data_IF_190376987751
#
_entry.id   IF_190376987751
#
_cell.length_a   1.000
_cell.length_b   1.000
_cell.length_c   1.000
_cell.angle_alpha   90.00
_cell.angle_beta   90.00
_cell.angle_gamma   90.00
#
_symmetry.space_group_name_H-M   'P 1'
#
loop_
_entity.id
_entity.type
_entity.pdbx_description
1 polymer ?
#
# COMPACT_ATOMS: atom_id res chain seq x y z
N UNK A 1 -40.48 34.00 -5.05
CA UNK A 1 -39.94 34.83 -4.25
C UNK A 1 -38.76 33.63 -3.46
N UNK A 2 -37.66 34.16 -3.31
CA UNK A 2 -36.14 34.04 -4.06
C UNK A 2 -35.49 32.93 -3.09
N UNK A 3 -35.03 32.06 -3.29
CA UNK A 3 -33.75 31.04 -1.99
C UNK A 3 -32.63 31.62 -2.06
N UNK A 4 -32.52 31.70 -0.83
CA UNK A 4 -31.04 31.91 -0.30
C UNK A 4 -30.52 30.87 0.64
N UNK A 5 -29.24 30.27 -0.11
CA UNK A 5 -28.90 29.15 0.52
C UNK A 5 -27.87 29.70 2.22
N UNK A 6 -27.60 28.94 2.90
CA UNK A 6 -27.23 29.23 3.86
C UNK A 6 -25.42 29.40 3.26
N UNK A 7 -24.01 30.72 3.79
CA UNK A 7 -23.23 30.69 3.55
C UNK A 7 -22.07 29.28 4.01
N UNK A 8 -21.41 29.32 2.99
CA UNK A 8 -19.86 28.08 2.84
C UNK A 8 -18.70 28.61 3.77
N UNK A 9 -18.71 28.42 4.76
CA UNK A 9 -16.80 29.21 5.50
C UNK A 9 -16.39 29.20 4.13
N UNK A 10 -15.35 29.44 4.04
CA UNK A 10 -13.85 29.38 3.08
C UNK A 10 -13.01 29.27 3.92
N UNK A 11 -13.13 27.57 3.19
CA UNK A 11 -11.69 26.90 3.53
C UNK A 11 -10.57 27.15 2.91
N UNK A 12 -9.87 27.83 3.67
CA UNK A 12 -7.92 28.15 3.48
C UNK A 12 -7.30 27.46 2.77
N UNK A 13 -6.62 27.33 1.76
CA UNK A 13 -5.96 26.49 1.21
C UNK A 13 -5.00 25.80 2.13
N UNK A 14 -4.15 24.99 2.36
CA UNK A 14 -3.17 24.63 3.25
C UNK A 14 -1.89 25.02 2.48
N UNK A 15 -1.07 25.03 3.18
CA UNK A 15 0.24 25.42 2.48
C UNK A 15 0.78 24.51 1.56
N UNK A 16 1.65 24.75 0.47
CA UNK A 16 2.16 23.57 -0.07
C UNK A 16 3.00 22.68 1.09
N UNK A 17 3.91 23.36 2.08
CA UNK A 17 4.73 22.24 2.96
C UNK A 17 3.81 20.99 3.32
N UNK A 18 2.58 21.15 3.43
CA UNK A 18 1.67 20.45 4.10
C UNK A 18 0.84 19.77 3.15
N UNK A 19 0.88 19.78 1.95
CA UNK A 19 0.56 18.33 0.84
C UNK A 19 1.24 17.89 1.04
N UNK A 20 0.45 16.49 1.50
CA UNK A 20 1.38 14.79 0.94
C UNK A 20 1.52 15.29 -0.04
N UNK A 21 2.94 14.86 -0.44
CA UNK A 21 3.61 14.75 -1.71
C UNK A 21 2.71 13.59 -2.59
N UNK A 22 2.51 14.28 -3.38
CA UNK A 22 1.47 13.83 -4.58
C UNK A 22 2.41 12.52 -5.47
N UNK A 23 2.13 11.23 -4.53
CA UNK A 23 2.17 9.82 -4.70
C UNK A 23 1.70 9.87 -6.04
N UNK A 24 2.61 10.04 -7.05
CA UNK A 24 2.27 9.15 -8.30
C UNK A 24 1.60 7.82 -8.07
N UNK A 25 0.24 7.26 -7.80
CA UNK A 25 -0.44 6.42 -8.00
C UNK A 25 -0.19 6.00 -8.91
N UNK A 26 1.20 5.75 -9.41
CA UNK A 26 1.15 4.96 -10.82
C UNK A 26 1.00 3.64 -11.35
N UNK A 27 0.23 3.46 -10.66
CA UNK A 27 -0.51 1.75 -10.70
C UNK A 27 -0.95 1.71 -12.42
N UNK A 28 -1.16 2.78 -12.97
CA UNK A 28 -1.12 3.60 -14.14
C UNK A 28 -0.85 2.56 -15.25
N UNK A 29 0.72 2.68 -15.28
CA UNK A 29 1.18 2.74 -16.67
C UNK A 29 2.33 0.93 -16.75
N UNK A 30 1.48 -0.19 -16.33
CA UNK A 30 1.66 -0.90 -16.83
C UNK A 30 1.13 -1.58 -17.93
N UNK A 31 0.35 -1.06 -19.15
CA UNK A 31 -0.27 -1.24 -19.46
C UNK A 31 0.22 -0.43 -21.36
N UNK A 32 0.84 0.27 -21.43
CA UNK A 32 1.75 1.20 -22.16
C UNK A 32 2.89 0.33 -22.59
N UNK A 33 3.36 -0.51 -22.64
CA UNK A 33 4.97 -0.69 -22.91
C UNK A 33 4.72 -1.01 -24.20
N UNK A 34 5.78 -0.38 -25.23
CA UNK A 34 5.84 -0.30 -26.27
C UNK A 34 6.55 -1.73 -26.84
N UNK A 35 6.36 -2.26 -27.86
CA UNK A 35 6.66 -3.82 -28.68
C UNK A 35 8.14 -3.95 -28.12
N UNK A 36 9.24 -2.82 -28.74
CA UNK A 36 10.43 -3.23 -27.69
C UNK A 36 10.61 -2.93 -26.32
N UNK A 37 9.95 -2.57 -25.56
CA UNK A 37 9.87 -2.61 -24.10
C UNK A 37 9.65 -4.03 -23.69
N UNK A 38 8.77 -4.46 -24.31
CA UNK A 38 7.92 -5.92 -24.01
C UNK A 38 9.19 -6.87 -24.11
N UNK A 39 9.68 -6.77 -25.37
CA UNK A 39 10.87 -7.73 -26.11
C UNK A 39 12.39 -7.42 -24.55
N UNK A 40 12.29 -6.55 -24.66
CA UNK A 40 13.60 -6.07 -23.31
C UNK A 40 13.23 -6.99 -22.52
N UNK A 41 11.59 -6.62 -21.60
CA UNK A 41 11.31 -7.13 -20.66
C UNK A 41 11.36 -8.38 -20.54
N UNK A 42 11.05 -8.99 -21.69
CA UNK A 42 10.49 -10.72 -21.95
C UNK A 42 12.53 -11.27 -21.96
N UNK A 43 13.23 -10.55 -22.64
CA UNK A 43 14.80 -11.08 -22.20
C UNK A 43 15.05 -11.02 -21.12
N UNK A 44 15.23 -10.22 -19.71
CA UNK A 44 15.03 -9.65 -18.48
C UNK A 44 14.75 -10.87 -18.14
N UNK A 45 13.24 -11.21 -17.84
CA UNK A 45 12.49 -12.48 -17.33
C UNK A 45 13.04 -13.68 -18.19
N UNK A 46 13.61 -14.19 -18.56
CA UNK A 46 14.16 -15.52 -18.74
C UNK A 46 15.48 -15.25 -18.55
N UNK A 47 16.54 -14.41 -18.35
CA UNK A 47 17.48 -13.95 -17.51
C UNK A 47 17.27 -14.33 -16.32
N UNK A 48 16.45 -13.84 -15.30
CA UNK A 48 15.97 -14.28 -13.92
C UNK A 48 15.67 -15.72 -13.34
N UNK A 49 15.27 -16.64 -14.91
CA UNK A 49 14.34 -17.28 -14.66
C UNK A 49 15.55 -18.39 -14.94
N UNK A 50 16.56 -18.10 -15.53
CA UNK A 50 17.97 -18.85 -15.69
C UNK A 50 18.55 -19.21 -14.21
N UNK A 51 18.78 -17.40 -13.86
CA UNK A 51 19.36 -17.30 -12.65
C UNK A 51 19.21 -17.91 -11.69
N UNK A 52 17.39 -17.65 -11.68
CA UNK A 52 16.55 -18.84 -10.41
C UNK A 52 16.73 -20.19 -10.55
N UNK A 53 17.53 -20.96 -11.39
CA UNK A 53 17.45 -22.44 -11.70
C UNK A 53 18.61 -22.78 -11.45
N UNK A 54 19.36 -21.58 -11.41
CA UNK A 54 20.94 -21.70 -11.11
C UNK A 54 21.28 -21.08 -9.49
N UNK A 55 20.49 -20.66 -9.04
CA UNK A 55 20.31 -20.02 -7.69
C UNK A 55 20.26 -21.10 -7.00
N UNK A 56 19.49 -22.45 -7.07
CA UNK A 56 18.46 -23.02 -6.62
C UNK A 56 19.15 -23.94 -6.70
N UNK A 57 20.45 -24.31 -7.56
CA UNK A 57 21.41 -25.80 -7.66
C UNK A 57 21.07 -26.94 -6.61
N UNK A 58 20.33 -27.49 -7.08
CA UNK A 58 21.03 -28.92 -5.96
C UNK A 58 21.80 -29.23 -6.06
N UNK A 59 22.19 -29.84 -4.46
CA UNK A 59 23.66 -30.58 -4.58
C UNK A 59 23.97 -31.87 -5.46
N UNK A 60 23.89 -31.75 -6.55
CA UNK A 60 24.40 -32.42 -8.04
C UNK A 60 24.80 -31.46 -8.58
N UNK A 61 25.81 -31.58 -8.63
CA UNK A 61 27.19 -31.55 -9.61
C UNK A 61 27.23 -32.20 -10.01
N UNK A 62 27.55 -32.26 -11.82
CA UNK A 62 27.90 -33.56 -12.53
C UNK A 62 28.93 -34.38 -12.47
N UNK A 63 29.54 -33.69 -11.17
CA UNK A 63 30.79 -34.47 -10.95
C UNK A 63 30.60 -35.20 -10.28
N UNK A 64 29.66 -35.46 -9.02
CA UNK A 64 29.20 -36.19 -8.17
C UNK A 64 27.80 -36.64 -8.11
N UNK A 65 26.97 -36.83 -9.20
CA UNK A 65 26.23 -37.41 -9.26
C UNK A 65 26.12 -38.92 -8.96
N UNK A 66 25.30 -39.29 -8.05
CA UNK A 66 25.43 -40.70 -7.78
C UNK A 66 24.27 -41.74 -8.75
N UNK A 67 23.52 -41.34 -9.62
CA UNK A 67 22.67 -41.91 -9.94
C UNK A 67 22.33 -41.26 -11.71
N UNK A 68 22.47 -42.23 -12.73
CA UNK A 68 22.29 -41.90 -14.25
C UNK A 68 20.81 -40.92 -14.47
N UNK A 69 20.48 -41.17 -13.85
CA UNK A 69 18.93 -40.40 -14.11
C UNK A 69 18.21 -38.79 -13.92
N UNK A 70 19.50 -38.81 -12.91
CA UNK A 70 19.15 -36.89 -12.73
C UNK A 70 20.23 -36.55 -13.09
N UNK A 71 20.92 -36.93 -13.96
CA UNK A 71 21.66 -36.30 -14.86
C UNK A 71 21.18 -35.94 -16.37
N UNK A 72 20.39 -36.02 -16.75
CA UNK A 72 19.10 -35.61 -17.76
C UNK A 72 18.64 -34.54 -17.41
N UNK A 73 18.61 -33.72 -15.76
CA UNK A 73 18.14 -32.64 -16.12
C UNK A 73 18.63 -31.56 -15.57
N UNK A 74 19.98 -31.43 -15.83
CA UNK A 74 21.06 -30.63 -15.68
C UNK A 74 20.81 -29.52 -16.92
N UNK A 75 21.12 -28.16 -16.65
CA UNK A 75 21.24 -27.05 -17.36
C UNK A 75 22.47 -27.33 -18.10
N UNK A 76 23.60 -28.29 -18.25
CA UNK A 76 24.37 -28.18 -19.15
C UNK A 76 23.57 -29.34 -20.08
N UNK A 77 23.12 -30.58 -19.79
CA UNK A 77 22.44 -31.36 -20.48
C UNK A 77 21.44 -30.25 -21.17
N UNK A 78 20.72 -29.55 -21.00
CA UNK A 78 20.18 -28.47 -21.52
C UNK A 78 20.51 -27.43 -23.07
N UNK A 79 21.48 -27.37 -22.56
CA UNK A 79 22.91 -26.62 -23.40
C UNK A 79 23.49 -27.44 -24.29
N UNK A 80 23.73 -28.77 -23.93
CA UNK A 80 24.37 -29.83 -24.81
C UNK A 80 22.71 -30.34 -25.72
N UNK A 81 21.45 -30.45 -25.40
CA UNK A 81 20.12 -30.64 -26.10
C UNK A 81 19.97 -29.55 -26.89
N UNK A 82 19.69 -28.40 -26.47
CA UNK A 82 20.22 -26.80 -27.75
C UNK A 82 21.32 -26.99 -29.12
N UNK A 83 22.33 -27.77 -28.42
CA UNK A 83 23.46 -28.24 -29.27
C UNK A 83 22.77 -29.09 -30.24
N UNK A 84 22.02 -30.32 -30.21
CA UNK A 84 21.77 -31.52 -30.60
C UNK A 84 20.63 -31.89 -31.31
N UNK A 85 19.35 -30.79 -31.66
CA UNK A 85 18.28 -31.19 -32.10
C UNK A 85 18.86 -30.79 -33.75
N UNK A 86 18.94 -31.93 -34.16
CA UNK A 86 18.23 -31.71 -36.30
C UNK A 86 17.31 -31.27 -36.69
N UNK A 87 16.18 -31.30 -35.51
CA UNK A 87 15.34 -30.61 -36.05
C UNK A 87 14.90 -28.73 -35.75
N UNK A 88 14.19 -28.41 -36.79
CA UNK A 88 13.72 -27.44 -36.46
C UNK A 88 13.03 -26.27 -35.56
N UNK A 89 13.16 -24.90 -35.08
CA UNK A 89 12.84 -23.94 -33.95
C UNK A 89 11.65 -24.75 -33.69
N UNK A 90 10.35 -24.63 -34.39
CA UNK A 90 9.25 -24.77 -34.65
C UNK A 90 9.31 -26.07 -33.63
N UNK A 91 9.73 -27.49 -34.63
CA UNK A 91 9.27 -28.56 -33.91
C UNK A 91 9.72 -29.17 -32.74
N UNK A 92 10.77 -28.41 -32.21
CA UNK A 92 11.61 -28.40 -31.28
C UNK A 92 10.30 -27.80 -30.28
N UNK A 93 10.17 -26.39 -30.43
CA UNK A 93 8.78 -25.83 -29.73
C UNK A 93 7.66 -26.89 -29.59
N UNK A 94 7.16 -27.81 -30.17
CA UNK A 94 5.98 -28.54 -30.23
C UNK A 94 6.22 -29.48 -29.34
N UNK A 95 7.45 -30.31 -29.16
CA UNK A 95 8.04 -31.34 -28.26
C UNK A 95 8.08 -30.76 -27.53
N UNK A 96 8.89 -29.82 -26.75
CA UNK A 96 8.72 -29.23 -25.80
C UNK A 96 7.36 -28.84 -24.83
N UNK A 97 6.57 -28.47 -25.29
CA UNK A 97 5.48 -27.86 -25.17
C UNK A 97 4.55 -29.51 -24.83
N UNK A 98 4.89 -30.57 -25.92
CA UNK A 98 4.33 -31.68 -25.47
C UNK A 98 4.73 -32.23 -23.66
N UNK A 99 6.02 -32.20 -23.80
CA UNK A 99 6.68 -32.85 -22.56
C UNK A 99 6.03 -32.15 -21.33
N UNK A 100 6.32 -30.88 -21.25
CA UNK A 100 5.71 -29.97 -20.51
C UNK A 100 3.83 -30.16 -19.92
N UNK A 101 3.57 -30.79 -21.61
CA UNK A 101 1.91 -31.13 -20.75
C UNK A 101 1.52 -32.02 -20.48
N UNK A 102 2.41 -33.34 -20.28
CA UNK A 102 3.24 -34.49 -19.98
C UNK A 102 3.42 -34.49 -18.28
N UNK A 103 4.16 -33.78 -18.30
CA UNK A 103 5.23 -33.41 -16.75
C UNK A 103 3.49 -32.53 -16.16
N UNK A 104 2.79 -31.94 -16.15
CA UNK A 104 1.41 -31.11 -15.97
C UNK A 104 0.40 -32.26 -15.53
N UNK A 105 0.69 -33.30 -15.89
CA UNK A 105 -0.73 -34.26 -16.04
C UNK A 105 0.33 -34.90 -14.53
N UNK A 106 1.44 -35.37 -14.85
CA UNK A 106 1.95 -35.65 -13.25
C UNK A 106 1.99 -35.22 -12.33
N UNK A 107 1.61 -33.92 -12.52
CA UNK A 107 1.86 -32.96 -11.14
C UNK A 107 3.66 -32.48 -11.47
N UNK A 108 4.47 -32.58 -12.14
CA UNK A 108 5.40 -32.30 -11.64
C UNK A 108 5.94 -30.93 -12.61
N UNK A 109 5.08 -29.92 -11.29
CA UNK A 109 5.10 -28.46 -11.54
C UNK A 109 6.92 -27.97 -11.95
N UNK A 110 7.83 -28.56 -11.76
CA UNK A 110 9.07 -28.00 -11.97
C UNK A 110 9.62 -28.59 -13.27
N UNK A 111 9.55 -29.43 -13.32
CA UNK A 111 9.62 -29.90 -15.26
C UNK A 111 8.59 -29.61 -16.32
N UNK A 112 7.83 -29.18 -15.93
CA UNK A 112 6.57 -28.72 -17.06
C UNK A 112 7.02 -26.98 -16.83
N UNK A 113 7.79 -26.09 -15.66
CA UNK A 113 8.09 -25.21 -16.16
C UNK A 113 9.44 -25.06 -17.05
N UNK A 114 9.98 -25.92 -16.67
CA UNK A 114 11.37 -26.08 -17.45
C UNK A 114 11.32 -25.94 -19.29
N UNK A 115 10.27 -27.01 -19.27
CA UNK A 115 9.77 -27.59 -20.67
C UNK A 115 8.96 -26.64 -21.19
N UNK A 116 8.21 -25.63 -20.29
CA UNK A 116 7.36 -24.78 -21.14
C UNK A 116 8.26 -23.59 -21.42
N UNK A 117 9.32 -23.19 -20.52
CA UNK A 117 10.28 -22.16 -21.12
C UNK A 117 10.98 -22.78 -22.34
N UNK A 118 11.65 -23.76 -22.10
CA UNK A 118 12.24 -24.46 -23.49
C UNK A 118 11.34 -23.98 -24.91
N UNK A 119 10.34 -24.66 -24.45
CA UNK A 119 9.55 -24.45 -25.96
C UNK A 119 9.17 -23.08 -26.28
N UNK A 120 9.32 -21.61 -25.15
CA UNK A 120 8.99 -20.65 -25.24
C UNK A 120 10.80 -19.88 -26.08
N UNK A 121 11.58 -20.32 -25.77
CA UNK A 121 12.88 -19.76 -25.86
C UNK A 121 13.35 -20.49 -27.54
N UNK A 122 12.20 -21.77 -27.73
CA UNK A 122 12.38 -22.26 -29.46
C UNK A 122 11.39 -21.55 -29.85
N UNK A 123 10.37 -21.16 -29.65
CA UNK A 123 9.63 -20.51 -30.41
C UNK A 123 10.37 -18.92 -30.81
N UNK A 124 11.01 -18.16 -29.86
CA UNK A 124 11.58 -16.78 -30.04
C UNK A 124 12.77 -17.14 -30.66
N UNK A 125 13.56 -18.22 -31.13
CA UNK A 125 14.42 -18.24 -31.97
C UNK A 125 13.67 -18.43 -33.59
N UNK A 126 12.68 -19.16 -33.36
CA UNK A 126 11.74 -19.54 -34.71
C UNK A 126 11.36 -18.23 -35.36
N UNK A 127 11.33 -17.17 -34.33
CA UNK A 127 10.67 -15.71 -34.89
C UNK A 127 12.28 -15.03 -35.22
N UNK A 128 13.44 -15.20 -34.69
CA UNK A 128 14.54 -14.43 -34.79
C UNK A 128 14.63 -15.23 -36.51
N UNK A 129 14.81 -16.45 -36.34
CA UNK A 129 15.20 -17.13 -37.77
C UNK A 129 14.21 -16.51 -39.31
N UNK A 130 12.99 -16.57 -38.86
CA UNK A 130 11.63 -15.79 -39.63
C UNK A 130 12.12 -14.13 -40.43
N UNK A 131 12.54 -13.46 -39.12
CA UNK A 131 12.72 -12.33 -39.11
C UNK A 131 13.87 -12.05 -40.03
N UNK A 132 14.86 -12.79 -39.83
CA UNK A 132 16.41 -12.40 -40.89
C UNK A 132 15.90 -12.94 -42.87
N UNK A 133 15.05 -14.03 -42.25
CA UNK A 133 14.36 -14.35 -43.85
C UNK A 133 13.69 -13.54 -44.33
N UNK A 134 13.00 -12.74 -44.17
CA UNK A 134 11.95 -11.57 -44.15
C UNK A 134 13.14 -10.19 -44.38
N UNK A 135 14.49 -10.04 -44.16
CA UNK A 135 15.61 -8.72 -44.26
C UNK A 135 16.22 -8.96 -45.68
N UNK A 136 15.52 -10.07 -46.37
CA UNK A 136 16.40 -10.66 -47.63
C UNK A 136 17.77 -10.85 -47.31
N UNK A 137 18.10 -11.24 -46.31
CA UNK A 137 19.28 -12.33 -46.33
C UNK A 137 19.23 -13.55 -46.42
N UNK A 138 19.37 -13.97 -47.54
CA UNK A 138 19.31 -15.50 -47.90
C UNK A 138 19.93 -16.48 -47.06
N UNK A 139 20.09 -17.75 -46.79
CA UNK A 139 20.44 -18.91 -46.26
C UNK A 139 22.39 -18.63 -46.16
N UNK A 140 23.03 -17.80 -47.15
CA UNK A 140 24.45 -17.43 -47.09
C UNK A 140 24.77 -16.54 -45.92
N UNK A 141 23.77 -16.00 -45.01
CA UNK A 141 24.88 -14.80 -44.50
C UNK A 141 24.52 -15.30 -42.75
N UNK A 142 24.26 -16.42 -42.24
CA UNK A 142 23.94 -16.79 -41.10
C UNK A 142 24.94 -16.87 -40.07
N UNK A 143 26.37 -16.47 -40.69
CA UNK A 143 27.40 -16.04 -39.79
C UNK A 143 27.62 -15.13 -38.86
N UNK A 144 26.19 -14.61 -38.50
CA UNK A 144 26.18 -13.24 -37.63
C UNK A 144 25.33 -13.28 -36.84
N UNK A 145 25.10 -14.79 -35.89
CA UNK A 145 24.52 -15.09 -35.14
C UNK A 145 25.50 -14.86 -33.49
N UNK A 146 25.45 -13.81 -33.20
CA UNK A 146 26.16 -13.40 -32.08
C UNK A 146 25.35 -13.59 -30.89
N UNK A 147 25.84 -15.05 -30.00
CA UNK A 147 25.12 -15.17 -28.76
C UNK A 147 25.59 -16.78 -28.54
N UNK A 148 26.88 -17.42 -28.92
CA UNK A 148 27.87 -18.28 -28.81
C UNK A 148 28.60 -18.24 -27.50
N UNK A 149 28.81 -19.32 -26.70
CA UNK A 149 29.32 -19.54 -25.87
C UNK A 149 30.83 -19.38 -26.02
N UNK A 150 31.90 -18.32 -25.52
CA UNK A 150 33.06 -18.09 -25.70
C UNK A 150 33.83 -19.00 -25.24
N UNK A 151 33.31 -20.02 -24.07
CA UNK A 151 34.23 -20.92 -23.90
C UNK A 151 33.67 -22.46 -24.75
N UNK A 152 33.36 -22.34 -25.86
CA UNK A 152 33.53 -23.78 -26.37
C UNK A 152 34.60 -23.71 -27.45
N UNK A 153 34.83 -25.31 -27.59
CA UNK A 153 36.29 -25.63 -28.42
C UNK A 153 35.97 -25.17 -29.82
N UNK A 154 37.09 -25.22 -30.48
CA UNK A 154 36.98 -25.00 -31.92
C UNK A 154 36.08 -25.46 -32.99
N UNK A 155 36.16 -26.89 -32.86
CA UNK A 155 34.89 -27.98 -33.50
C UNK A 155 33.81 -28.46 -32.97
N UNK A 156 33.46 -27.87 -31.50
CA UNK A 156 32.42 -28.19 -30.95
C UNK A 156 31.55 -26.73 -31.39
N UNK A 157 32.55 -25.29 -31.41
CA UNK A 157 31.93 -24.20 -32.00
C UNK A 157 31.55 -24.85 -33.34
N UNK A 158 32.34 -25.39 -34.61
CA UNK A 158 31.91 -25.55 -35.77
C UNK A 158 30.45 -26.30 -35.84
N UNK A 159 30.64 -27.23 -34.88
CA UNK A 159 29.61 -28.59 -35.23
C UNK A 159 27.83 -27.96 -35.00
N UNK A 160 28.14 -26.81 -33.62
CA UNK A 160 27.30 -26.02 -33.24
C UNK A 160 26.27 -25.26 -34.42
N UNK A 161 27.43 -23.99 -35.19
CA UNK A 161 27.05 -23.58 -36.21
C UNK A 161 26.45 -24.41 -37.41
N UNK A 162 27.01 -25.43 -37.83
CA UNK A 162 26.74 -26.24 -39.05
C UNK A 162 25.31 -26.63 -38.85
N UNK A 163 25.02 -27.04 -37.22
CA UNK A 163 23.30 -27.79 -37.10
C UNK A 163 22.65 -26.52 -37.04
N UNK A 164 23.07 -25.20 -36.62
CA UNK A 164 21.90 -24.37 -36.08
C UNK A 164 21.42 -23.75 -37.81
N UNK A 165 22.99 -24.04 -39.01
CA UNK A 165 22.67 -23.68 -40.22
C UNK A 165 21.87 -24.64 -40.92
N UNK A 166 21.57 -25.96 -40.04
CA UNK A 166 20.43 -26.83 -40.92
C UNK A 166 19.55 -26.35 -40.69
N UNK A 167 19.02 -26.43 -39.52
CA UNK A 167 17.80 -26.10 -38.75
C UNK A 167 17.01 -24.92 -39.31
N UNK A 168 17.76 -23.79 -39.76
CA UNK A 168 17.56 -22.51 -40.26
C UNK A 168 17.05 -22.45 -41.66
N UNK A 169 17.85 -23.42 -42.53
CA UNK A 169 17.55 -24.00 -43.80
C UNK A 169 16.27 -24.89 -43.90
N UNK A 170 16.18 -25.58 -42.87
CA UNK A 170 15.01 -26.65 -42.43
C UNK A 170 13.70 -26.05 -42.44
N UNK A 171 13.78 -24.82 -41.22
CA UNK A 171 12.52 -24.04 -41.17
C UNK A 171 12.07 -22.90 -42.42
N UNK A 172 13.49 -22.59 -43.38
CA UNK A 172 13.00 -21.81 -44.52
C UNK A 172 11.85 -22.61 -45.24
N UNK A 173 12.60 -24.13 -45.64
CA UNK A 173 11.73 -24.78 -46.53
C UNK A 173 10.52 -24.57 -46.20
N UNK A 174 10.28 -25.35 -44.83
CA UNK A 174 8.89 -24.86 -44.18
C UNK A 174 7.73 -24.03 -44.62
N UNK A 175 8.60 -22.69 -44.25
CA UNK A 175 7.96 -21.57 -44.50
C UNK A 175 7.33 -21.83 -45.51
N UNK A 176 7.96 -22.22 -46.72
CA UNK A 176 8.11 -21.94 -48.24
C UNK A 176 6.74 -23.21 -48.60
N UNK A 177 6.87 -24.17 -47.74
CA UNK A 177 5.34 -25.07 -48.17
C UNK A 177 4.32 -24.58 -47.23
N UNK A 178 4.29 -23.73 -45.82
CA UNK A 178 3.09 -23.65 -45.35
C UNK A 178 3.38 -22.40 -44.96
N UNK A 179 2.15 -21.54 -45.72
CA UNK A 179 2.15 -19.68 -45.16
C UNK A 179 1.46 -19.23 -44.11
N UNK A 180 1.09 -20.38 -43.28
CA UNK A 180 0.44 -20.60 -41.88
C UNK A 180 1.48 -20.68 -41.01
N UNK A 181 3.15 -20.96 -41.22
CA UNK A 181 3.98 -21.23 -40.10
C UNK A 181 4.31 -20.43 -38.81
N UNK A 182 3.86 -19.01 -38.71
CA UNK A 182 4.16 -17.54 -37.96
C UNK A 182 2.90 -18.00 -36.86
N UNK A 183 1.88 -18.31 -37.84
CA UNK A 183 0.62 -18.11 -36.77
C UNK A 183 0.63 -19.67 -36.01
N UNK A 184 1.27 -20.32 -36.84
CA UNK A 184 1.04 -22.12 -36.04
C UNK A 184 2.32 -21.74 -34.77
N UNK A 185 3.29 -21.35 -35.03
CA UNK A 185 4.58 -20.90 -33.69
C UNK A 185 4.03 -19.98 -32.99
N UNK A 186 3.45 -18.60 -33.29
CA UNK A 186 2.63 -17.95 -31.95
C UNK A 186 1.60 -18.47 -31.28
N UNK A 187 0.55 -19.72 -31.93
CA UNK A 187 -0.53 -20.60 -31.32
C UNK A 187 0.77 -21.27 -30.38
N UNK A 188 1.51 -22.14 -30.86
CA UNK A 188 2.54 -22.83 -29.74
C UNK A 188 3.07 -21.87 -28.49
N UNK A 189 3.64 -20.92 -29.01
CA UNK A 189 4.04 -20.09 -27.71
C UNK A 189 3.10 -19.36 -27.01
N UNK A 190 2.12 -19.12 -27.30
CA UNK A 190 0.59 -18.37 -26.83
C UNK A 190 0.24 -19.37 -25.86
N UNK A 191 0.06 -20.56 -26.10
CA UNK A 191 -0.34 -21.91 -25.33
C UNK A 191 0.78 -21.86 -24.67
N UNK A 192 1.95 -22.38 -24.86
CA UNK A 192 3.19 -22.25 -23.73
C UNK A 192 2.93 -21.32 -22.68
N UNK A 193 2.65 -20.16 -22.89
CA UNK A 193 2.48 -18.76 -21.47
C UNK A 193 1.21 -19.61 -21.22
N UNK A 194 0.36 -19.60 -21.33
CA UNK A 194 -1.01 -20.00 -21.24
C UNK A 194 -0.92 -21.50 -20.22
N UNK A 195 0.10 -22.07 -20.57
CA UNK A 195 0.05 -23.48 -19.27
C UNK A 195 0.80 -23.11 -18.24
N UNK A 196 2.16 -22.36 -18.53
CA UNK A 196 3.24 -22.12 -17.86
C UNK A 196 2.73 -20.67 -16.77
N UNK A 197 1.51 -20.05 -16.75
CA UNK A 197 0.76 -19.23 -16.01
C UNK A 197 0.15 -20.29 -15.07
N UNK A 198 -0.87 -20.97 -15.59
CA UNK A 198 -0.94 -21.98 -14.93
C UNK A 198 -0.37 -23.02 -14.01
N UNK A 199 0.74 -23.59 -13.98
CA UNK A 199 1.91 -23.83 -13.61
C UNK A 199 2.39 -22.93 -12.19
N UNK A 200 2.88 -21.85 -12.56
CA UNK A 200 3.11 -20.27 -11.80
C UNK A 200 2.05 -20.23 -10.60
N UNK A 201 0.80 -20.33 -11.28
CA UNK A 201 -0.16 -20.02 -10.17
C UNK A 201 -0.24 -20.94 -9.49
N UNK A 202 -0.10 -22.30 -9.53
CA UNK A 202 0.01 -23.53 -8.64
C UNK A 202 1.14 -23.71 -7.18
N UNK A 203 2.66 -22.86 -8.35
CA UNK A 203 3.39 -22.62 -7.15
C UNK A 203 3.57 -21.88 -7.00
N UNK A 204 2.13 -20.78 -6.60
CA UNK A 204 2.15 -19.80 -5.78
C UNK A 204 3.14 -18.19 -6.41
N UNK A 205 4.02 -18.87 -7.73
CA UNK A 205 4.31 -17.46 -8.22
C UNK A 205 3.53 -16.36 -8.91
N UNK A 206 2.85 -15.58 -8.19
CA UNK A 206 2.32 -14.72 -8.86
C UNK A 206 2.49 -13.53 -9.47
N UNK A 207 3.60 -12.91 -9.17
CA UNK A 207 4.26 -11.79 -10.27
C UNK A 207 4.04 -12.22 -11.40
N UNK A 208 4.94 -13.57 -11.75
CA UNK A 208 5.29 -14.36 -12.94
C UNK A 208 4.01 -14.77 -13.44
N UNK A 209 2.95 -15.40 -12.75
CA UNK A 209 1.66 -15.55 -13.68
C UNK A 209 1.57 -14.56 -14.25
N UNK A 210 0.60 -13.38 -13.28
CA UNK A 210 0.35 -11.95 -14.15
C UNK A 210 1.62 -11.80 -15.45
N UNK A 211 2.83 -11.84 -15.72
CA UNK A 211 3.61 -11.74 -16.68
C UNK A 211 3.31 -12.47 -17.76
N UNK A 212 3.06 -13.93 -17.42
CA UNK A 212 2.86 -14.81 -18.71
C UNK A 212 1.53 -14.37 -19.05
N UNK A 213 0.52 -14.15 -17.85
CA UNK A 213 -1.05 -14.28 -18.91
C UNK A 213 -0.89 -12.90 -19.69
N UNK A 214 -0.08 -11.63 -19.23
CA UNK A 214 -0.02 -10.54 -20.44
C UNK A 214 0.26 -10.53 -21.57
N UNK A 215 1.75 -11.73 -21.70
CA UNK A 215 1.62 -12.00 -22.86
C UNK A 215 0.97 -12.57 -23.95
N UNK A 216 0.01 -13.74 -23.14
CA UNK A 216 -1.51 -14.62 -23.19
C UNK A 216 -2.27 -13.37 -23.51
N UNK A 217 -2.76 -12.51 -23.26
CA UNK A 217 -3.99 -11.54 -23.70
C UNK A 217 -3.47 -10.17 -24.64
N UNK A 218 -1.66 -10.59 -25.11
CA UNK A 218 -1.37 -9.68 -25.86
C UNK A 218 -1.75 -10.37 -27.47
N UNK A 219 -1.68 -11.78 -27.28
CA UNK A 219 -2.13 -12.82 -28.66
C UNK A 219 -3.67 -13.15 -28.49
N UNK A 220 -4.46 -13.10 -27.55
CA UNK A 220 -5.22 -13.16 -27.44
C UNK A 220 -6.14 -12.54 -26.31
N UNK A 221 -6.68 -10.54 -26.77
CA UNK A 221 -6.83 -9.89 -25.68
C UNK A 221 -8.59 -10.72 -24.70
N UNK A 222 -9.62 -11.60 -25.60
CA UNK A 222 -10.73 -12.53 -25.13
C UNK A 222 -10.08 -13.42 -24.81
N UNK A 223 -8.40 -14.23 -23.75
CA UNK A 223 -8.74 -15.10 -23.08
C UNK A 223 -9.30 -15.10 -21.82
N UNK A 224 -10.48 -15.87 -21.34
CA UNK A 224 -11.00 -15.62 -19.93
C UNK A 224 -9.96 -16.38 -19.09
N UNK A 225 -8.79 -17.70 -19.38
CA UNK A 225 -8.45 -18.26 -18.35
C UNK A 225 -7.35 -17.55 -18.87
N UNK A 226 -6.39 -16.67 -19.20
CA UNK A 226 -5.96 -16.03 -18.67
C UNK A 226 -5.94 -14.50 -17.12
N UNK A 227 -7.45 -14.27 -17.85
CA UNK A 227 -8.13 -13.12 -17.15
C UNK A 227 -7.92 -13.47 -15.87
N UNK A 228 -8.66 -14.63 -15.58
CA UNK A 228 -8.64 -15.28 -14.26
C UNK A 228 -7.93 -15.66 -13.29
N UNK A 229 -6.61 -16.61 -14.01
CA UNK A 229 -5.47 -15.98 -13.67
C UNK A 229 -4.80 -15.34 -12.95
N UNK A 230 -4.82 -14.05 -13.47
CA UNK A 230 -4.79 -12.45 -13.63
C UNK A 230 -5.23 -12.58 -12.33
N UNK A 231 -6.41 -12.18 -12.44
CA UNK A 231 -7.45 -11.80 -11.19
C UNK A 231 -7.14 -12.52 -9.81
N UNK A 232 -6.95 -14.07 -10.01
CA UNK A 232 -6.19 -14.74 -8.89
C UNK A 232 -5.31 -14.22 -8.11
N UNK A 233 -4.46 -14.26 -9.36
CA UNK A 233 -2.54 -13.48 -8.59
C UNK A 233 -2.55 -12.33 -8.31
N UNK A 234 -3.38 -11.64 -8.46
CA UNK A 234 -3.70 -9.87 -8.18
C UNK A 234 -4.50 -9.95 -6.69
N UNK A 235 -5.61 -10.50 -6.86
CA UNK A 235 -5.68 -10.48 -5.35
C UNK A 235 -4.65 -11.32 -4.38
N UNK A 236 -4.58 -12.19 -4.65
CA UNK A 236 -2.97 -12.51 -3.19
C UNK A 236 -1.92 -12.11 -3.06
N UNK A 237 -1.37 -11.06 -4.27
CA UNK A 237 -0.71 -10.05 -4.40
C UNK A 237 -1.05 -8.59 -3.44
N UNK A 238 -2.42 -8.74 -3.18
CA UNK A 238 -3.01 -7.77 -2.61
C UNK A 238 -3.20 -6.18 -3.53
N UNK A 239 -3.21 -6.59 -5.03
CA UNK A 239 -3.46 -5.67 -5.87
C UNK A 239 -4.80 -5.76 -6.54
N UNK A 240 -5.33 -5.00 -5.41
CA UNK A 240 -7.62 -5.26 -5.65
C UNK A 240 -7.46 -4.60 -6.97
N UNK A 241 -7.12 -3.45 -6.91
CA UNK A 241 -7.21 -1.92 -8.20
C UNK A 241 -7.19 -3.06 -9.50
N UNK A 242 -5.94 -3.76 -9.87
CA UNK A 242 -5.97 -4.53 -10.95
C UNK A 242 -6.91 -5.85 -11.26
N UNK A 243 -7.09 -6.22 -10.00
CA UNK A 243 -8.12 -7.58 -10.16
C UNK A 243 -9.44 -7.12 -10.42
N UNK A 244 -9.87 -6.11 -10.04
CA UNK A 244 -11.11 -5.32 -10.47
C UNK A 244 -11.66 -4.93 -11.96
N UNK A 245 -10.14 -4.30 -12.28
CA UNK A 245 -10.04 -4.02 -13.63
C UNK A 245 -10.25 -5.37 -14.51
N UNK A 246 -9.41 -6.47 -14.40
CA UNK A 246 -9.90 -7.50 -15.16
C UNK A 246 -11.20 -8.44 -14.98
N UNK A 247 -11.69 -8.08 -13.73
CA UNK A 247 -12.39 -8.87 -13.62
C UNK A 247 -14.11 -7.88 -14.46
N UNK A 248 -13.56 -6.73 -14.40
CA UNK A 248 -14.42 -5.81 -15.63
C UNK A 248 -14.36 -5.94 -17.01
N UNK A 249 -13.39 -6.40 -17.36
CA UNK A 249 -13.18 -6.63 -18.51
C UNK A 249 -13.53 -8.21 -18.40
N UNK A 250 -13.41 -8.83 -18.31
CA UNK A 250 -13.59 -10.18 -18.05
C UNK A 250 -15.40 -10.78 -18.45
N UNK A 251 -15.90 -9.95 -17.58
CA UNK A 251 -17.06 -9.97 -16.99
C UNK A 251 -18.33 -9.29 -18.88
N UNK A 252 -16.89 -8.07 -18.99
CA UNK A 252 -17.45 -7.28 -20.67
C UNK A 252 -17.48 -8.80 -21.72
N UNK A 253 -16.53 -9.15 -22.15
CA UNK A 253 -16.18 -10.28 -22.95
C UNK A 253 -17.04 -11.07 -22.58
N UNK A 254 -17.36 -11.94 -21.54
CA UNK A 254 -18.29 -12.80 -21.32
C UNK A 254 -19.81 -12.80 -21.38
N UNK A 255 -20.02 -11.45 -21.25
CA UNK A 255 -21.31 -11.33 -21.95
C UNK A 255 -21.63 -10.83 -23.30
N UNK A 256 -20.91 -10.43 -24.27
CA UNK A 256 -20.63 -10.02 -25.18
C UNK A 256 -20.44 -11.08 -26.32
N UNK A 257 -19.53 -12.43 -26.23
CA UNK A 257 -19.28 -12.91 -27.04
C UNK A 257 -18.72 -14.68 -26.05
N UNK A 258 -19.11 -14.86 -24.87
CA UNK A 258 -18.51 -15.60 -23.90
C UNK A 258 -19.62 -16.81 -24.36
N UNK A 259 -18.36 -17.94 -24.38
CA UNK A 259 -19.00 -19.53 -24.64
C UNK A 259 -19.67 -20.00 -23.68
N UNK A 260 -20.35 -21.20 -23.26
CA UNK A 260 -21.33 -21.45 -22.09
C UNK A 260 -20.12 -21.81 -21.22
N UNK A 261 -18.72 -22.14 -21.40
CA UNK A 261 -17.91 -22.52 -20.38
C UNK A 261 -17.18 -21.57 -19.65
N UNK A 262 -17.73 -20.01 -20.30
CA UNK A 262 -17.15 -19.02 -19.94
C UNK A 262 -17.76 -17.91 -19.11
N UNK A 263 -19.42 -18.53 -19.44
CA UNK A 263 -20.55 -17.97 -18.91
C UNK A 263 -20.79 -18.33 -17.34
N UNK A 264 -20.27 -19.84 -16.83
CA UNK A 264 -19.96 -20.37 -15.87
C UNK A 264 -19.21 -19.51 -14.57
N UNK A 265 -18.16 -18.70 -15.54
CA UNK A 265 -17.45 -18.33 -14.26
C UNK A 265 -17.77 -17.05 -14.05
N UNK A 266 -18.57 -16.36 -14.46
CA UNK A 266 -19.24 -14.89 -14.49
C UNK A 266 -19.33 -14.76 -12.79
N UNK A 267 -20.07 -15.63 -11.80
CA UNK A 267 -20.09 -15.17 -10.71
C UNK A 267 -18.90 -15.34 -9.84
N UNK A 268 -18.13 -15.85 -10.13
CA UNK A 268 -16.40 -15.94 -9.66
C UNK A 268 -15.85 -14.65 -9.93
N UNK A 269 -15.72 -13.94 -10.90
CA UNK A 269 -15.14 -12.79 -11.49
C UNK A 269 -16.46 -11.54 -10.65
N UNK A 270 -17.63 -12.10 -10.76
CA UNK A 270 -18.34 -10.67 -9.93
C UNK A 270 -18.18 -10.93 -7.92
N UNK A 271 -17.81 -12.24 -7.34
CA UNK A 271 -17.74 -12.28 -6.45
C UNK A 271 -16.26 -11.72 -5.97
N UNK A 272 -15.12 -11.99 -6.81
CA UNK A 272 -13.93 -11.14 -6.85
C UNK A 272 -13.95 -9.48 -7.07
N UNK A 273 -14.89 -8.88 -7.78
CA UNK A 273 -15.24 -7.80 -7.48
C UNK A 273 -15.71 -7.42 -6.38
N UNK A 274 -17.06 -7.87 -5.60
CA UNK A 274 -17.10 -7.64 -4.57
C UNK A 274 -16.35 -7.70 -3.25
N UNK A 275 -15.28 -8.74 -3.35
CA UNK A 275 -14.02 -8.53 -2.41
C UNK A 275 -12.77 -7.59 -2.46
N UNK A 276 -12.49 -7.19 -3.52
CA UNK A 276 -11.93 -6.55 -4.13
C UNK A 276 -11.97 -5.16 -3.45
N UNK A 277 -13.15 -4.58 -3.32
CA UNK A 277 -13.62 -3.49 -3.02
C UNK A 277 -14.05 -3.50 -1.66
N UNK A 278 -14.05 -4.47 -1.01
CA UNK A 278 -14.32 -4.80 0.46
C UNK A 278 -13.00 -4.51 1.06
N UNK A 279 -11.65 -5.13 0.46
CA UNK A 279 -10.68 -4.86 0.83
C UNK A 279 -9.90 -3.55 0.69
N UNK A 280 -10.10 -2.81 -0.70
CA UNK A 280 -9.88 -1.06 -1.14
C UNK A 280 -10.26 -0.47 0.07
N UNK A 281 -11.51 -0.50 0.46
CA UNK A 281 -12.08 0.39 1.59
C UNK A 281 -11.56 -0.08 2.80
N UNK A 282 -11.27 -1.17 3.51
CA UNK A 282 -10.23 -1.39 4.69
C UNK A 282 -9.14 -1.53 4.47
N UNK A 283 -8.30 -1.12 3.36
CA UNK A 283 -6.45 -0.11 3.14
C UNK A 283 -7.28 1.07 3.30
N UNK A 284 -8.12 1.78 2.62
CA UNK A 284 -8.74 3.11 3.20
C UNK A 284 -8.50 3.41 5.04
N UNK A 285 -9.12 2.74 5.13
CA UNK A 285 -9.91 3.22 6.51
C UNK A 285 -8.77 2.89 7.10
N UNK A 286 -8.11 1.78 6.98
CA UNK A 286 -6.39 1.70 8.05
C UNK A 286 -5.33 2.63 7.48
N UNK A 287 -5.20 3.55 6.36
CA UNK A 287 -4.80 4.04 5.63
C UNK A 287 -4.72 5.77 6.68
N UNK A 288 -6.20 5.76 6.61
CA UNK A 288 -6.62 7.10 7.14
C UNK A 288 -6.77 6.49 8.78
N UNK A 289 -7.00 5.83 9.33
CA UNK A 289 -6.61 5.83 11.31
C UNK A 289 -5.01 6.15 11.20
N UNK A 290 -3.96 5.38 10.54
CA UNK A 290 -2.94 5.54 10.50
C UNK A 290 -2.32 6.74 10.90
N UNK A 291 -2.73 7.48 9.62
CA UNK A 291 -2.14 9.31 9.12
C UNK A 291 -2.94 10.14 10.39
N UNK A 292 -3.75 9.51 10.93
CA UNK A 292 -4.85 10.40 12.18
C UNK A 292 -3.89 9.80 13.12
N UNK A 293 -3.67 8.46 13.74
CA UNK A 293 -2.54 8.31 14.72
C UNK A 293 -0.85 9.27 14.72
N UNK A 294 -0.57 9.31 13.18
CA UNK A 294 0.73 10.15 13.16
C UNK A 294 0.31 11.45 13.42
N UNK A 295 -0.49 12.23 13.48
CA UNK A 295 -0.97 12.96 13.75
C UNK A 295 -1.17 13.40 14.86
N UNK A 296 -2.21 12.59 15.53
CA UNK A 296 -2.30 12.75 16.90
C UNK A 296 -0.70 12.48 18.32
N UNK A 297 -0.14 11.76 17.48
CA UNK A 297 1.61 11.14 17.74
C UNK A 297 2.29 12.49 17.97
N UNK A 298 2.75 13.03 16.84
CA UNK A 298 3.11 14.61 16.46
C UNK A 298 2.79 15.48 17.41
N UNK A 299 1.45 15.93 17.86
CA UNK A 299 1.01 16.81 18.68
C UNK A 299 1.82 16.30 20.08
N UNK A 300 1.73 15.14 20.48
CA UNK A 300 2.23 15.02 21.77
C UNK A 300 3.41 14.80 21.73
N UNK A 301 4.16 14.57 20.54
CA UNK A 301 6.03 15.24 20.68
C UNK A 301 6.20 16.80 20.95
N UNK A 302 5.41 17.62 20.25
CA UNK A 302 5.74 19.22 20.50
C UNK A 302 5.49 19.42 22.07
N UNK A 303 4.22 18.75 22.55
CA UNK A 303 3.67 18.94 23.64
C UNK A 303 4.85 18.61 24.96
N UNK A 304 5.83 17.74 24.79
CA UNK A 304 6.41 16.99 25.55
C UNK A 304 8.01 17.82 25.36
N UNK A 305 8.53 18.27 24.24
CA UNK A 305 9.53 18.91 23.52
C UNK A 305 9.42 20.00 24.57
N UNK A 306 7.75 21.25 24.04
CA UNK A 306 7.72 22.17 24.61
C UNK A 306 7.39 22.26 26.25
N UNK A 307 8.04 21.01 27.15
CA UNK A 307 8.66 21.14 28.72
C UNK A 307 6.76 20.72 29.37
N UNK A 308 5.98 20.10 28.87
CA UNK A 308 4.56 20.44 29.56
C UNK A 308 4.20 18.82 29.47
N UNK A 309 4.41 18.15 30.92
CA UNK A 309 4.15 16.72 31.40
C UNK A 309 2.70 16.35 31.43
N UNK A 310 2.31 14.78 30.05
CA UNK A 310 1.27 14.43 30.17
C UNK A 310 1.08 13.88 31.61
N UNK A 311 -0.60 12.77 31.78
CA UNK A 311 -0.79 12.59 33.37
C UNK A 311 -1.93 12.06 32.51
N UNK A 312 -3.01 11.58 33.80
CA UNK A 312 -4.35 10.71 33.64
C UNK A 312 -5.10 11.60 33.35
N UNK A 313 -6.33 11.31 32.42
CA UNK A 313 -7.48 11.90 32.39
C UNK A 313 -8.36 12.11 33.67
N UNK A 314 -8.67 13.35 33.83
CA UNK A 314 -9.21 14.03 35.27
C UNK A 314 -10.83 13.60 34.83
N UNK A 315 -11.21 13.82 33.68
CA UNK A 315 -12.74 13.87 32.98
C UNK A 315 -13.09 12.92 32.38
N UNK A 316 -14.02 12.09 32.28
CA UNK A 316 -14.37 10.89 31.58
C UNK A 316 -14.48 11.39 30.17
N UNK A 317 -14.14 11.05 29.09
CA UNK A 317 -14.92 11.65 28.05
C UNK A 317 -16.93 11.56 27.19
N UNK A 318 -17.27 10.78 28.52
CA UNK A 318 -18.31 10.58 28.36
C UNK A 318 -19.36 11.96 28.95
N UNK A 319 -18.54 12.48 30.20
CA UNK A 319 -18.58 13.95 30.67
C UNK A 319 -18.79 15.16 29.99
N UNK A 320 -18.21 14.53 28.90
CA UNK A 320 -18.04 16.47 27.46
C UNK A 320 -19.67 16.59 27.02
N UNK A 321 -19.88 17.56 26.72
CA UNK A 321 -20.73 18.21 26.38
C UNK A 321 -21.03 17.09 24.29
N UNK A 322 -22.10 17.19 23.85
CA UNK A 322 -22.46 16.82 22.69
C UNK A 322 -21.88 17.72 21.77
N UNK A 323 -20.87 17.27 20.79
CA UNK A 323 -19.70 18.17 20.10
C UNK A 323 -18.50 18.15 20.33
N UNK A 324 -18.22 18.05 22.18
CA UNK A 324 -16.88 18.16 22.79
C UNK A 324 -16.26 16.43 22.69
N UNK A 325 -16.74 16.03 21.48
CA UNK A 325 -16.00 14.43 21.46
C UNK A 325 -14.81 15.14 20.21
N UNK A 326 -13.94 16.15 20.31
CA UNK A 326 -12.96 16.22 19.23
C UNK A 326 -11.99 15.01 19.85
N UNK A 327 -11.25 14.88 18.46
CA UNK A 327 -10.05 14.22 18.23
C UNK A 327 -8.64 14.39 19.22
N UNK A 328 -8.26 13.40 19.88
CA UNK A 328 -7.17 14.64 20.31
C UNK A 328 -6.20 15.52 19.71
N UNK A 329 -5.84 15.27 18.60
CA UNK A 329 -5.15 16.29 17.74
C UNK A 329 -6.02 17.60 17.38
N UNK A 330 -7.15 17.61 17.90
CA UNK A 330 -8.20 18.46 17.26
C UNK A 330 -8.34 19.66 18.59
N UNK A 331 -7.63 18.82 19.79
CA UNK A 331 -7.75 19.92 21.15
C UNK A 331 -6.44 21.08 21.21
N UNK A 332 -5.78 20.77 20.29
CA UNK A 332 -4.51 21.58 20.46
C UNK A 332 -4.04 22.00 18.66
N UNK A 333 -4.08 23.23 18.74
CA UNK A 333 -3.49 23.56 17.05
C UNK A 333 -2.42 24.41 17.42
N UNK A 334 -1.71 24.27 16.27
CA UNK A 334 -0.60 24.99 16.03
C UNK A 334 -0.86 26.50 15.54
N UNK A 335 -0.90 27.82 15.86
CA UNK A 335 -0.46 29.04 15.03
C UNK A 335 0.46 28.90 13.99
N UNK A 336 0.33 30.12 12.95
CA UNK A 336 1.41 30.43 12.20
C UNK A 336 2.56 30.34 12.66
N UNK A 337 3.18 31.14 14.36
CA UNK A 337 4.23 30.82 14.39
C UNK A 337 5.19 29.46 15.19
N UNK A 338 4.08 28.79 14.93
CA UNK A 338 4.27 27.41 15.87
C UNK A 338 4.38 27.14 17.43
N UNK A 339 3.09 28.09 18.09
CA UNK A 339 2.29 28.20 18.98
C UNK A 339 1.62 27.64 19.79
N UNK A 340 1.54 26.66 20.29
CA UNK A 340 0.08 25.84 20.86
C UNK A 340 -1.23 27.12 21.28
N UNK A 341 -2.38 26.64 20.47
CA UNK A 341 -3.88 26.85 20.68
C UNK A 341 -4.25 26.01 21.82
N UNK A 342 -4.78 25.87 22.66
CA UNK A 342 -5.21 24.79 23.23
C UNK A 342 -7.06 25.09 23.35
N UNK A 343 -7.68 23.82 23.16
CA UNK A 343 -9.20 23.89 24.50
C UNK A 343 -9.24 23.57 25.55
N UNK A 344 -9.60 24.88 26.24
CA UNK A 344 -9.42 24.64 27.88
C UNK A 344 -10.58 24.45 28.04
N UNK A 345 -11.01 23.69 29.96
CA UNK A 345 -12.04 23.86 30.37
C UNK A 345 -12.29 24.39 31.97
N UNK A 346 -13.55 25.12 31.60
CA UNK A 346 -13.46 26.08 33.37
C UNK A 346 -14.25 25.01 33.81
N UNK A 347 -14.08 24.50 34.61
CA UNK A 347 -15.04 23.56 35.63
C UNK A 347 -15.67 24.74 36.98
N UNK A 348 -16.91 24.87 37.16
CA UNK A 348 -17.50 25.66 38.26
C UNK A 348 -18.11 24.26 39.42
N UNK A 349 -17.38 23.86 40.39
CA UNK A 349 -17.74 22.04 41.09
C UNK A 349 -19.04 22.72 41.91
N UNK A 350 -19.11 24.05 42.40
CA UNK A 350 -20.12 24.18 43.48
C UNK A 350 -21.49 24.68 42.41
N UNK A 351 -21.29 24.19 40.85
CA UNK A 351 -23.17 24.22 40.30
C UNK A 351 -22.89 22.98 39.58
N UNK A 352 -21.98 22.39 39.55
CA UNK A 352 -21.58 21.16 38.26
C UNK A 352 -21.88 21.59 37.31
N UNK A 353 -21.27 22.56 36.77
CA UNK A 353 -21.29 23.17 35.34
C UNK A 353 -20.03 23.44 34.84
N UNK A 354 -19.91 23.64 33.04
CA UNK A 354 -18.36 23.70 32.83
C UNK A 354 -18.82 24.24 31.41
N UNK A 355 -17.65 25.35 31.39
CA UNK A 355 -17.54 26.33 30.07
C UNK A 355 -16.30 25.58 29.51
N UNK A 356 -16.83 25.71 28.17
CA UNK A 356 -15.39 24.97 27.03
C UNK A 356 -15.06 26.44 26.07
N UNK A 357 -14.01 26.99 26.48
CA UNK A 357 -13.17 27.73 25.58
C UNK A 357 -12.41 26.78 24.05
N UNK A 358 -12.99 27.31 22.93
CA UNK A 358 -12.42 26.65 21.89
C UNK A 358 -10.98 27.01 21.40
N UNK A 359 -10.63 27.83 21.85
CA UNK A 359 -9.43 28.80 21.85
C UNK A 359 -8.87 29.29 22.73
N UNK A 360 -7.30 28.98 22.96
CA UNK A 360 -7.04 29.68 24.30
C UNK A 360 -5.37 29.78 23.93
N UNK A 361 -4.84 30.83 23.36
CA UNK A 361 -3.06 30.61 23.15
C UNK A 361 -2.36 30.33 24.28
N UNK A 362 -1.24 29.91 24.11
CA UNK A 362 -0.33 29.46 25.30
C UNK A 362 0.21 30.80 26.18
N UNK A 363 0.18 31.98 25.13
CA UNK A 363 0.52 33.15 25.90
C UNK A 363 -0.10 34.14 26.42
N UNK A 364 -2.01 33.63 25.99
CA UNK A 364 -2.58 34.44 26.71
C UNK A 364 -2.64 34.44 28.20
N UNK A 365 -3.41 35.38 28.74
CA UNK A 365 -2.96 35.26 30.36
C UNK A 365 -4.55 34.78 30.84
N UNK A 366 -4.45 33.52 32.17
CA UNK A 366 -5.66 34.08 32.24
C UNK A 366 -6.66 34.64 32.42
N UNK A 367 -6.43 35.98 33.36
CA UNK A 367 -7.17 37.03 33.98
C UNK A 367 -8.08 37.68 32.18
N UNK A 368 -7.33 37.46 31.18
CA UNK A 368 -7.87 38.12 29.94
C UNK A 368 -9.08 37.64 29.51
N UNK A 369 -8.74 36.41 29.75
CA UNK A 369 -10.27 35.33 29.09
C UNK A 369 -11.21 35.14 30.53
N UNK A 370 -10.81 34.90 31.64
CA UNK A 370 -11.43 35.30 32.82
C UNK A 370 -11.99 36.55 33.13
N UNK A 371 -11.80 37.65 32.62
CA UNK A 371 -12.29 38.97 32.57
C UNK A 371 -13.47 39.00 31.43
N UNK A 372 -13.11 38.42 30.44
CA UNK A 372 -14.33 38.65 29.17
C UNK A 372 -15.27 37.83 29.68
N UNK A 373 -15.20 36.62 30.65
CA UNK A 373 -16.42 35.47 31.15
C UNK A 373 -17.01 36.28 32.12
N UNK A 374 -16.08 36.98 33.36
CA UNK A 374 -16.86 37.42 34.56
C UNK A 374 -16.43 39.03 34.92
N UNK A 375 -16.90 39.77 34.05
CA UNK A 375 -16.67 41.01 34.12
C UNK A 375 -17.23 41.82 35.38
N UNK A 376 -16.65 42.72 36.13
CA UNK A 376 -16.89 43.49 37.37
C UNK A 376 -18.63 43.78 37.57
N UNK A 377 -19.14 44.28 35.92
CA UNK A 377 -20.22 44.91 36.05
C UNK A 377 -21.02 44.13 35.07
N UNK A 378 -20.92 43.04 34.71
CA UNK A 378 -21.41 41.73 33.92
C UNK A 378 -22.60 41.73 34.27
N UNK A 379 -23.42 40.35 33.69
CA UNK A 379 -24.44 39.77 33.22
C UNK A 379 -24.62 39.29 34.98
N UNK A 380 -25.26 38.91 35.41
CA UNK A 380 -25.53 37.89 36.71
C UNK A 380 -24.87 36.13 36.41
N UNK A 381 -24.03 35.43 37.00
CA UNK A 381 -23.59 34.65 36.68
C UNK A 381 -24.86 33.60 36.10
N UNK A 382 -24.97 33.17 35.33
CA UNK A 382 -26.09 32.08 34.81
C UNK A 382 -26.09 31.04 35.41
N UNK A 383 -25.19 30.13 36.32
CA UNK A 383 -25.99 28.89 37.22
C UNK A 383 -25.84 29.10 38.74
N UNK A 384 -25.66 30.33 38.91
CA UNK A 384 -25.68 30.74 40.75
C UNK A 384 -27.32 30.87 41.10
N UNK A 385 -27.78 31.05 41.76
CA UNK A 385 -28.40 31.01 42.64
C UNK A 385 -28.97 32.74 42.89
N UNK A 386 -30.06 33.50 43.06
CA UNK A 386 -29.75 34.66 43.26
C UNK A 386 -28.62 36.05 44.38
N UNK A 387 -28.08 34.47 45.03
CA UNK A 387 -26.92 35.17 46.24
C UNK A 387 -26.01 35.50 45.42
N UNK A 388 -25.61 34.05 44.48
CA UNK A 388 -24.60 33.56 43.99
C UNK A 388 -24.68 34.57 42.75
N UNK A 389 -25.36 35.05 41.59
CA UNK A 389 -25.51 35.41 40.42
C UNK A 389 -24.62 36.88 40.49
N UNK A 390 -24.48 37.32 41.76
CA UNK A 390 -23.04 38.58 41.93
C UNK A 390 -22.22 38.39 42.29
N UNK A 391 -21.27 37.17 42.50
CA UNK A 391 -20.86 36.45 43.27
C UNK A 391 -19.66 36.39 42.59
N UNK A 392 -19.56 36.18 41.43
CA UNK A 392 -18.21 35.07 40.47
C UNK A 392 -18.31 36.38 39.91
N UNK A 393 -17.47 37.75 39.82
CA UNK A 393 -16.80 38.15 39.21
C UNK A 393 -14.96 38.28 39.40
N UNK A 394 -14.75 38.50 38.38
CA UNK A 394 -13.08 38.26 38.35
C UNK A 394 -12.20 38.65 39.48
N UNK A 395 -12.77 39.49 40.07
CA UNK A 395 -12.23 39.92 41.86
C UNK A 395 -12.67 39.37 43.19
N UNK A 396 -13.60 38.32 42.69
CA UNK A 396 -13.90 37.67 43.81
C UNK A 396 -13.70 36.12 43.68
N UNK A 397 -13.07 35.51 42.03
CA UNK A 397 -13.11 34.34 41.92
C UNK A 397 -12.08 33.84 42.11
N UNK A 398 -11.07 32.48 42.13
CA UNK A 398 -9.61 31.51 42.24
C UNK A 398 -9.95 30.59 41.17
N UNK A 399 -8.34 30.42 40.82
CA UNK A 399 -8.78 28.93 39.58
C UNK A 399 -7.67 28.26 40.39
N UNK A 400 -8.00 27.01 40.21
CA UNK A 400 -7.33 26.12 40.44
C UNK A 400 -6.76 25.09 39.81
N UNK A 401 -5.93 24.57 39.48
CA UNK A 401 -6.54 22.98 38.89
C UNK A 401 -5.61 21.95 40.20
N UNK A 402 -6.09 20.57 39.89
CA UNK A 402 -5.63 19.05 40.34
C UNK A 402 -3.80 18.92 40.19
N UNK A 403 -3.45 18.58 41.42
CA UNK A 403 -2.16 18.09 40.88
C UNK A 403 -2.44 16.48 40.91
N UNK A 404 -2.05 16.50 40.08
CA UNK A 404 -2.51 14.89 39.10
C UNK A 404 -1.02 14.12 39.76
N UNK A 405 0.41 14.49 40.53
CA UNK A 405 1.53 13.99 40.76
C UNK A 405 1.04 13.20 41.85
N UNK A 406 0.14 13.72 42.97
CA UNK A 406 -0.35 13.23 44.03
C UNK A 406 -1.75 12.46 44.17
N UNK A 407 -2.34 11.91 42.41
CA UNK A 407 -2.93 11.29 42.74
C UNK A 407 -3.25 9.66 43.37
N UNK A 408 -3.63 9.39 44.06
CA UNK A 408 -4.23 8.33 45.50
C UNK A 408 -3.05 8.22 46.54
N UNK A 409 -2.90 9.35 46.69
CA UNK A 409 -2.67 9.75 47.89
C UNK A 409 -4.26 9.86 48.84
N UNK A 410 -4.43 9.76 49.84
CA UNK A 410 -5.56 9.90 51.11
C UNK A 410 -5.81 11.52 50.63
N UNK A 411 -5.82 12.35 50.12
CA UNK A 411 -6.29 13.89 49.85
C UNK A 411 -5.56 14.37 48.85
N UNK A 412 -6.90 14.28 47.85
CA UNK A 412 -6.66 15.60 46.58
C UNK A 412 -6.10 16.72 46.92
N UNK A 413 -5.34 17.43 46.37
CA UNK A 413 -4.43 18.83 46.33
C UNK A 413 -4.23 19.46 45.05
N UNK A 414 -5.24 21.00 45.36
CA UNK A 414 -5.35 21.63 44.56
C UNK A 414 -4.84 22.82 44.26
N UNK A 415 -3.69 23.03 43.33
CA UNK A 415 -3.09 24.55 43.14
C UNK A 415 -3.62 25.66 42.85
N UNK A 416 -3.31 27.11 43.50
CA UNK A 416 -4.16 27.86 42.85
C UNK A 416 -2.94 28.49 41.67
N UNK A 417 -3.78 28.96 40.71
CA UNK A 417 -3.20 29.67 39.89
C UNK A 417 -3.42 31.15 40.16
N UNK A 418 -1.86 32.03 39.34
CA UNK A 418 -1.61 32.96 39.31
C UNK A 418 -2.63 33.87 38.25
N UNK A 419 -3.89 34.65 38.34
CA UNK A 419 -3.99 34.57 36.78
C UNK A 419 -3.74 35.61 36.02
N UNK A 420 -2.32 36.22 36.26
CA UNK A 420 -1.21 36.99 35.52
C UNK A 420 -0.79 35.93 34.59
N UNK A 421 -0.41 34.87 35.10
CA UNK A 421 0.64 33.90 33.85
C UNK A 421 0.13 33.92 33.15
N UNK A 422 0.49 32.95 31.80
CA UNK A 422 -0.08 32.75 30.54
C UNK A 422 -0.49 31.19 30.85
N UNK A 423 -0.86 30.90 30.15
CA UNK A 423 -1.41 29.33 29.84
C UNK A 423 -0.19 28.24 29.98
N UNK A 424 0.50 28.95 29.15
CA UNK A 424 1.95 28.40 28.75
C UNK A 424 3.27 27.98 30.36
N UNK A 425 2.60 28.96 30.79
CA UNK A 425 3.56 29.17 32.60
C UNK A 425 2.74 28.09 32.88
N UNK A 426 1.75 28.32 32.99
CA UNK A 426 1.10 27.22 34.34
C UNK A 426 0.41 25.54 33.79
N UNK A 427 1.07 25.52 32.29
CA UNK A 427 0.75 24.10 31.51
C UNK A 427 2.26 23.24 31.88
N UNK A 428 3.56 24.45 32.12
CA UNK A 428 5.07 23.96 32.15
C UNK A 428 4.96 23.40 33.49
N UNK A 429 4.52 23.93 34.65
CA UNK A 429 5.01 23.98 36.08
C UNK A 429 5.12 22.49 36.72
N UNK A 430 5.83 22.17 37.67
CA UNK A 430 6.66 20.74 37.73
C UNK A 430 5.43 19.96 38.64
N UNK A 431 4.13 20.53 39.32
CA UNK A 431 3.15 20.06 39.34
C UNK A 431 2.06 19.97 38.44
N UNK A 432 1.49 20.43 37.46
CA UNK A 432 0.93 20.19 36.54
C UNK A 432 1.44 19.25 35.60
N UNK A 433 0.20 18.01 35.30
CA UNK A 433 0.42 17.44 33.85
C UNK A 433 -1.25 17.31 33.29
N UNK A 434 -0.60 17.78 32.10
CA UNK A 434 -2.00 17.78 30.86
C UNK A 434 -2.11 16.45 31.14
N UNK A 435 -3.80 16.61 30.69
CA UNK A 435 -4.99 15.21 30.89
C UNK A 435 -4.21 14.62 29.11
N UNK A 436 -4.08 13.06 29.09
CA UNK A 436 -4.06 12.42 28.06
C UNK A 436 -4.77 12.64 26.86
N UNK A 437 -6.06 13.16 27.53
CA UNK A 437 -6.84 13.79 26.01
C UNK A 437 -6.70 15.16 25.44
N UNK A 438 -5.46 15.59 25.99
CA UNK A 438 -4.64 17.22 25.95
C UNK A 438 -5.94 18.22 26.18
N UNK A 439 -6.74 18.17 27.01
CA UNK A 439 -7.86 19.33 28.10
C UNK A 439 -7.22 19.39 28.96
N UNK A 440 -6.32 21.05 28.95
CA UNK A 440 -6.27 21.76 30.16
C UNK A 440 -8.00 21.74 31.06
N UNK A 441 -8.07 21.37 31.93
CA UNK A 441 -8.93 21.42 33.37
C UNK A 441 -8.83 22.31 34.09
N UNK A 442 -9.36 23.64 34.44
CA UNK A 442 -9.25 24.22 35.88
C UNK A 442 -10.69 24.64 36.57
N UNK A 443 -10.23 24.64 37.55
CA UNK A 443 -11.73 24.60 38.75
C UNK A 443 -11.50 26.04 38.80
N UNK A 444 -13.18 26.63 38.57
CA UNK A 444 -13.03 28.18 38.95
C UNK A 444 -14.29 27.99 39.94
N UNK A 445 -13.69 28.35 41.77
CA UNK A 445 -14.43 29.18 42.66
C UNK A 445 -14.28 30.13 43.18
N UNK A 446 -15.59 30.54 44.32
CA UNK A 446 -15.60 31.91 45.01
C UNK A 446 -14.33 31.83 45.84
N UNK A 447 -13.81 33.15 46.06
CA UNK A 447 -12.89 32.53 47.65
C UNK A 447 -13.49 32.67 48.72
N UNK A 448 -14.79 32.55 48.82
CA UNK A 448 -15.48 32.46 49.99
C UNK A 448 -15.87 31.01 50.06
N UNK A 449 -15.95 30.06 49.10
CA UNK A 449 -16.43 28.84 48.64
C UNK A 449 -16.43 27.80 49.82
N UNK A 450 -17.15 27.00 50.01
CA UNK A 450 -17.16 26.17 50.85
C UNK A 450 -15.90 25.19 50.38
N UNK A 451 -16.17 24.86 48.89
CA UNK A 451 -15.14 23.78 49.05
C UNK A 451 -13.79 24.18 49.22
N UNK A 452 -13.19 25.25 49.05
CA UNK A 452 -11.59 25.65 49.75
C UNK A 452 -11.54 25.22 51.05
N UNK A 453 -12.80 24.72 51.78
CA UNK A 453 -12.37 24.19 52.91
C UNK A 453 -12.00 23.29 53.68
N UNK A 454 -12.78 22.40 52.30
CA UNK A 454 -12.60 21.14 52.08
C UNK A 454 -11.76 20.39 51.56
N UNK A 455 -11.48 21.22 50.22
CA UNK A 455 -9.97 21.21 50.20
C UNK A 455 -8.63 21.01 50.18
N UNK A 456 -7.35 20.59 49.87
CA UNK A 456 -6.28 20.71 50.65
C UNK A 456 -5.48 21.53 49.27
N UNK A 457 -5.82 23.22 49.68
CA UNK A 457 -5.73 24.29 48.37
C UNK A 457 -3.73 24.35 48.70
N UNK A 458 -2.97 24.42 47.98
CA UNK A 458 -1.44 25.11 47.82
C UNK A 458 -1.62 26.35 47.00
N UNK A 459 -0.61 27.28 47.52
CA UNK A 459 0.39 28.30 46.36
C UNK A 459 0.83 27.67 45.88
N UNK A 460 1.19 27.83 44.48
CA UNK A 460 1.93 27.52 43.23
C UNK A 460 3.06 27.81 42.86
N UNK A 461 3.69 27.46 44.26
CA UNK A 461 4.93 28.77 44.65
C UNK A 461 6.08 27.40 45.89
N UNK A 462 5.32 26.56 46.54
CA UNK A 462 5.95 26.09 47.51
C UNK A 462 6.25 23.98 47.27
#
# INVERSE_FOLDING_TARGET
MSSTNPETVPTVPLPPSMQPPAQSDSDTDEDSLSEIQLYQRRKRMQKNIKEYIQKYDVEDSPLFASNQDEVMDSTVVQAIQAMTYEDPPNEVAEGFKEQGSEALKEKNYRNALISYTQAIDACLEAKQHMALLNEKAGPDNIDMMHDLDPNLSGDDLQKALTQRRNAFNLLWEQMQKDPNMKQKIDSVEMQCFNNRAQVQLTLKNFRKCIEDCREVLAYDARNVKAMWRTVKSAYELRRYKLCKRYCTKATTIINKQGTTQDRKTLPLFEKHIKLSDQQIQKQIIKKREQVMKDRDNRVVEIIQESGIKLGKDEIQTNQLPPGAKPKKSDRVVLDENGKMVFQVLFVYDEFNQSDFIQAFHEEDRLVEHLGAMFPPHGPPFPFGNEKDQERYVLDNIEVLYFDQTRMGSYNDVYVRVKLNDSLGDVLRQGNYRLPNNLLPVFHVVHKDARLLKEWKVVNGNE
#
